data_IF_464741526049
#
_entry.id   IF_464741526049
#
_cell.length_a   1.000
_cell.length_b   1.000
_cell.length_c   1.000
_cell.angle_alpha   90.00
_cell.angle_beta   90.00
_cell.angle_gamma   90.00
#
_symmetry.space_group_name_H-M   'P 1'
#
loop_
_entity.id
_entity.type
_entity.pdbx_description
1 polymer ?
#
# COMPACT_ATOMS: atom_id res chain seq x y z
N UNK A 1 2.76 -20.19 23.31
CA UNK A 1 3.21 -18.53 22.19
C UNK A 1 1.33 -18.24 22.44
N UNK A 2 1.02 -16.89 23.12
CA UNK A 2 -0.09 -16.41 22.96
C UNK A 2 0.01 -15.91 21.49
N UNK A 3 -1.29 -16.64 20.84
CA UNK A 3 -1.57 -16.19 19.42
C UNK A 3 -2.10 -14.97 19.56
N UNK A 4 -1.43 -13.91 18.39
CA UNK A 4 -2.32 -12.69 18.74
C UNK A 4 -3.16 -12.81 17.70
N UNK A 5 -4.38 -11.89 18.24
CA UNK A 5 -5.60 -11.74 17.62
C UNK A 5 -5.93 -10.19 16.72
N UNK A 6 -5.88 -10.49 14.97
CA UNK A 6 -6.56 -9.21 14.96
C UNK A 6 -7.52 -8.83 15.46
N UNK A 7 -8.00 -7.48 15.53
CA UNK A 7 -8.68 -6.27 16.14
C UNK A 7 -9.27 -5.87 15.09
N UNK A 8 -10.73 -6.12 15.19
CA UNK A 8 -11.29 -5.36 14.17
C UNK A 8 -11.98 -3.38 14.49
N UNK A 9 -11.93 -2.57 14.24
CA UNK A 9 -12.09 -1.44 14.36
C UNK A 9 -13.89 -1.15 14.01
N UNK A 10 -14.71 -0.38 14.99
CA UNK A 10 -15.83 -0.37 15.20
C UNK A 10 -16.14 1.14 15.05
N UNK A 11 -15.22 2.05 14.63
CA UNK A 11 -15.35 3.55 14.36
C UNK A 11 -15.42 3.68 12.83
N UNK A 12 -16.24 4.57 12.44
CA UNK A 12 -15.60 4.91 11.04
C UNK A 12 -14.45 5.85 10.81
N UNK A 13 -13.38 5.14 10.01
CA UNK A 13 -11.97 5.36 9.38
C UNK A 13 -11.96 6.64 8.35
N UNK A 14 -11.66 7.83 9.57
CA UNK A 14 -11.30 8.97 7.97
C UNK A 14 -10.32 9.29 7.81
N UNK A 15 -10.28 9.24 6.33
CA UNK A 15 -9.32 9.69 5.59
C UNK A 15 -8.95 10.79 5.92
N UNK A 16 -7.81 11.41 5.86
CA UNK A 16 -6.70 12.13 5.99
C UNK A 16 -6.05 12.82 4.56
N UNK A 17 -6.31 14.06 3.75
CA UNK A 17 -6.43 14.84 2.74
C UNK A 17 -4.59 14.40 2.54
N UNK A 18 -4.39 13.46 2.69
CA UNK A 18 -2.83 13.00 2.93
C UNK A 18 -2.38 12.10 1.72
N UNK A 19 -1.21 12.05 1.09
CA UNK A 19 -0.80 10.86 0.36
C UNK A 19 -0.24 10.03 1.11
N UNK A 20 -0.39 8.84 1.13
CA UNK A 20 -0.08 7.73 1.87
C UNK A 20 -1.07 7.87 3.15
N UNK A 21 -1.74 8.18 3.63
CA UNK A 21 -2.59 8.64 4.70
C UNK A 21 -3.10 7.43 5.30
N UNK A 22 -3.49 6.70 4.28
CA UNK A 22 -4.53 5.25 4.16
C UNK A 22 -4.32 4.67 3.36
N UNK A 23 -4.21 3.38 3.04
CA UNK A 23 -4.11 2.61 1.95
C UNK A 23 -4.96 1.62 2.30
N UNK A 24 -5.89 0.81 1.10
CA UNK A 24 -6.91 -0.10 1.33
C UNK A 24 -6.21 -1.66 0.39
N UNK A 25 -6.23 -2.45 0.74
CA UNK A 25 -5.98 -3.47 0.23
C UNK A 25 -7.18 -4.75 0.53
N UNK A 26 -7.01 -5.66 -0.35
CA UNK A 26 -7.81 -6.67 -1.21
C UNK A 26 -7.43 -7.82 -2.03
N UNK A 27 -7.93 -8.68 -1.99
CA UNK A 27 -7.47 -9.63 -2.58
C UNK A 27 -8.32 -10.01 -4.33
N UNK A 28 -8.60 -9.87 -5.45
CA UNK A 28 -9.19 -10.56 -6.32
C UNK A 28 -8.57 -11.59 -6.79
N UNK A 29 -9.63 -12.54 -7.32
CA UNK A 29 -9.85 -14.00 -7.89
C UNK A 29 -9.69 -13.77 -8.90
N UNK A 30 -8.71 -14.50 -9.94
CA UNK A 30 -9.60 -15.26 -11.17
C UNK A 30 -8.57 -16.84 -11.69
N UNK A 31 -8.83 -17.23 -12.76
CA UNK A 31 -7.89 -18.34 -13.36
C UNK A 31 -7.65 -18.75 -14.95
N UNK A 32 -6.62 -19.10 -15.11
CA UNK A 32 -5.89 -18.92 -16.54
C UNK A 32 -6.44 -19.88 -17.63
N UNK A 33 -6.39 -19.90 -18.34
CA UNK A 33 -7.73 -20.41 -19.55
C UNK A 33 -7.18 -22.20 -19.27
N UNK A 34 -6.06 -22.88 -18.50
CA UNK A 34 -5.83 -24.07 -18.30
C UNK A 34 -6.76 -24.62 -16.87
N UNK A 35 -7.37 -23.83 -16.28
CA UNK A 35 -8.23 -23.35 -14.85
C UNK A 35 -7.44 -23.53 -14.01
N UNK A 36 -6.13 -23.24 -13.90
CA UNK A 36 -5.33 -22.78 -12.72
C UNK A 36 -6.28 -21.45 -11.75
N UNK A 37 -6.07 -21.40 -10.81
CA UNK A 37 -6.35 -20.52 -10.10
C UNK A 37 -4.76 -19.18 -9.30
N UNK A 38 -5.64 -17.82 -9.85
CA UNK A 38 -4.68 -17.47 -9.61
C UNK A 38 -5.08 -16.04 -8.47
N UNK A 39 -4.73 -15.37 -7.74
CA UNK A 39 -5.04 -13.79 -6.65
C UNK A 39 -4.22 -13.49 -7.21
N UNK A 40 -5.15 -11.92 -7.11
CA UNK A 40 -4.14 -10.20 -7.70
C UNK A 40 -4.18 -9.69 -6.05
N UNK A 41 -3.35 -9.36 -5.16
CA UNK A 41 -3.11 -8.37 -4.21
C UNK A 41 -3.03 -6.74 -5.05
N UNK A 42 -4.58 -6.59 -4.69
CA UNK A 42 -4.75 -4.81 -5.11
C UNK A 42 -4.39 -3.65 -4.10
N UNK A 43 -3.58 -3.14 -4.24
CA UNK A 43 -3.62 -1.68 -3.04
C UNK A 43 -3.66 -0.43 -3.53
N UNK A 44 -4.78 0.24 -3.06
CA UNK A 44 -4.74 1.73 -3.42
C UNK A 44 -4.96 2.69 -2.12
N UNK A 45 -3.86 3.86 -3.01
CA UNK A 45 -4.42 5.00 -1.97
C UNK A 45 -5.50 5.76 -2.01
N UNK A 46 -5.89 5.79 -0.98
CA UNK A 46 -7.58 6.01 -0.52
C UNK A 46 -7.36 7.77 -0.65
N UNK A 47 -6.13 8.16 -0.74
CA UNK A 47 -6.22 9.69 -0.92
C UNK A 47 -6.10 10.25 -2.44
N UNK A 48 -5.38 9.61 -3.02
CA UNK A 48 -5.25 9.84 -4.22
C UNK A 48 -5.61 9.25 -5.01
N UNK A 49 -6.34 8.39 -4.72
CA UNK A 49 -7.06 7.42 -5.88
C UNK A 49 -6.02 6.36 -6.48
N UNK A 50 -4.50 6.48 -6.55
CA UNK A 50 -3.78 5.86 -7.20
C UNK A 50 -3.75 4.44 -6.45
N UNK A 51 -3.24 3.28 -7.62
CA UNK A 51 -3.32 2.09 -7.21
C UNK A 51 -1.63 1.76 -7.29
N UNK A 52 -0.94 1.47 -6.27
CA UNK A 52 0.32 1.44 -6.30
C UNK A 52 0.97 0.17 -6.57
N UNK A 53 -0.09 -1.28 -6.57
CA UNK A 53 0.40 -2.23 -6.74
C UNK A 53 -1.08 -3.16 -7.19
N UNK A 54 -0.42 -3.72 -8.28
CA UNK A 54 -1.36 -5.26 -8.31
C UNK A 54 -0.64 -6.04 -9.07
N UNK A 55 -0.49 -7.07 -7.77
CA UNK A 55 0.34 -7.97 -7.99
C UNK A 55 -0.45 -9.27 -8.17
N UNK A 56 -0.39 -10.23 -9.21
CA UNK A 56 -0.37 -11.55 -9.43
C UNK A 56 0.18 -12.43 -9.04
N UNK A 57 -0.02 -13.28 -8.38
CA UNK A 57 0.03 -14.38 -7.97
C UNK A 57 -0.44 -16.56 -7.72
N UNK A 58 -0.30 -17.24 -7.58
CA UNK A 58 -0.81 -18.39 -7.49
C UNK A 58 -0.52 -18.85 -6.15
N UNK A 59 0.46 -18.28 -5.52
CA UNK A 59 0.61 -17.82 -3.93
C UNK A 59 1.03 -17.17 -3.65
N UNK A 60 0.11 -16.13 -2.53
CA UNK A 60 0.28 -14.61 -2.22
C UNK A 60 -0.12 -14.75 -0.69
N UNK A 61 1.02 -15.68 0.15
CA UNK A 61 1.13 -15.60 1.46
C UNK A 61 1.34 -14.39 1.89
N UNK A 62 1.11 -14.64 3.36
CA UNK A 62 1.31 -13.01 4.17
C UNK A 62 2.51 -12.41 3.95
N UNK A 63 3.98 -12.89 4.35
CA UNK A 63 5.38 -13.02 3.82
C UNK A 63 5.54 -12.58 2.82
N UNK A 64 4.89 -13.34 1.31
CA UNK A 64 4.93 -12.38 -0.04
C UNK A 64 4.10 -11.60 0.13
N UNK A 65 2.92 -10.67 0.79
CA UNK A 65 2.19 -9.69 1.14
C UNK A 65 3.30 -8.80 1.72
N UNK A 66 4.03 -8.62 2.58
CA UNK A 66 5.03 -8.16 3.42
C UNK A 66 5.86 -7.56 2.59
N UNK A 67 6.73 -8.37 1.65
CA UNK A 67 7.62 -8.13 0.99
C UNK A 67 6.97 -7.14 -0.03
N UNK A 68 6.12 -7.31 -0.76
CA UNK A 68 5.25 -6.68 -1.59
C UNK A 68 4.98 -4.71 -0.97
N UNK A 69 4.74 -4.48 0.07
CA UNK A 69 4.52 -3.63 1.04
C UNK A 69 5.80 -2.66 1.39
N UNK A 70 6.88 -3.54 1.91
CA UNK A 70 8.36 -3.44 1.53
C UNK A 70 8.53 -2.57 0.32
N UNK A 71 8.55 -3.05 -0.54
CA UNK A 71 8.91 -2.53 -1.73
C UNK A 71 8.20 -1.15 -2.24
N UNK A 72 7.02 -0.81 -1.97
CA UNK A 72 6.15 -0.33 -2.20
C UNK A 72 6.50 1.09 -1.39
N UNK A 73 6.93 0.67 0.09
CA UNK A 73 7.68 1.86 1.15
C UNK A 73 8.38 2.67 0.55
N UNK A 74 9.70 1.63 -0.24
CA UNK A 74 10.40 2.22 -0.02
C UNK A 74 10.78 3.07 -1.38
N UNK A 75 9.52 2.86 -2.45
CA UNK A 75 9.52 3.29 -3.47
C UNK A 75 8.82 4.88 -3.51
N UNK A 76 7.81 4.76 -2.58
CA UNK A 76 6.58 6.08 -2.68
C UNK A 76 6.58 6.12 -0.94
N UNK A 77 6.86 6.03 0.03
CA UNK A 77 7.41 6.67 1.61
C UNK A 77 6.19 5.15 2.16
N UNK A 78 5.82 5.34 3.27
CA UNK A 78 5.33 4.27 4.40
C UNK A 78 3.79 5.18 4.58
N UNK A 79 3.02 4.44 4.60
CA UNK A 79 1.65 4.98 4.68
C UNK A 79 1.60 4.99 6.22
N UNK A 80 0.45 5.66 6.57
CA UNK A 80 0.32 5.84 7.77
C UNK A 80 -0.83 4.93 8.73
N UNK A 81 -1.38 4.36 7.60
CA UNK A 81 -2.33 3.37 7.94
C UNK A 81 -2.50 2.12 6.62
N UNK A 82 -3.07 1.10 7.39
CA UNK A 82 -3.36 0.06 6.35
C UNK A 82 -5.05 -0.47 6.56
N UNK A 83 -6.00 -0.75 5.23
CA UNK A 83 -7.18 -0.98 6.25
C UNK A 83 -7.53 -2.23 4.64
N UNK A 84 -7.84 -3.55 5.32
CA UNK A 84 -8.04 -4.53 4.87
C UNK A 84 -9.20 -5.35 5.16
N UNK A 85 -9.71 -6.69 4.74
CA UNK A 85 -10.73 -7.55 5.25
C UNK A 85 -9.65 -8.21 6.42
N UNK A 86 -10.81 -9.20 6.63
CA UNK A 86 -10.35 -10.11 7.54
C UNK A 86 -9.57 -11.64 7.44
N UNK A 87 -9.23 -11.70 6.18
CA UNK A 87 -8.86 -12.67 5.23
C UNK A 87 -7.88 -13.45 5.91
N UNK A 88 -6.95 -14.39 5.86
CA UNK A 88 -6.52 -15.58 6.40
C UNK A 88 -4.62 -14.63 6.13
N UNK A 89 -4.66 -14.01 4.69
CA UNK A 89 -3.16 -13.81 4.75
C UNK A 89 -3.05 -12.17 5.01
N UNK A 90 -3.96 -11.63 5.34
CA UNK A 90 -3.92 -10.68 5.93
C UNK A 90 -3.52 -10.30 7.51
N UNK A 91 -4.55 -11.28 8.43
CA UNK A 91 -4.30 -11.77 9.41
C UNK A 91 -3.37 -12.66 10.06
N UNK A 92 -2.21 -13.12 9.25
CA UNK A 92 -1.12 -13.77 9.67
C UNK A 92 -0.17 -13.15 10.46
N UNK A 93 0.77 -13.82 10.85
CA UNK A 93 1.63 -13.33 11.94
C UNK A 93 2.59 -13.00 11.32
N UNK A 94 3.10 -13.31 9.92
CA UNK A 94 4.07 -12.16 8.68
C UNK A 94 2.97 -10.69 8.84
N UNK A 95 2.25 -10.64 8.97
CA UNK A 95 1.41 -9.13 8.79
C UNK A 95 1.59 -8.24 10.16
N UNK A 96 0.89 -9.31 10.84
CA UNK A 96 0.96 -8.37 12.41
C UNK A 96 2.66 -8.21 12.55
N UNK A 97 3.41 -9.11 12.56
CA UNK A 97 4.78 -8.34 12.86
C UNK A 97 5.69 -7.68 12.02
N UNK A 98 4.56 -7.39 10.66
CA UNK A 98 5.47 -6.48 9.70
C UNK A 98 4.83 -5.33 10.13
N UNK A 99 3.54 -4.84 10.28
CA UNK A 99 2.87 -3.88 10.45
C UNK A 99 3.59 -3.21 12.28
N UNK A 100 4.11 -4.28 12.90
CA UNK A 100 4.59 -3.61 13.82
C UNK A 100 6.12 -2.92 14.25
N UNK A 101 6.79 -3.98 13.42
CA UNK A 101 8.05 -3.40 12.60
C UNK A 101 8.41 -2.47 12.22
N UNK A 102 7.43 -1.38 11.03
CA UNK A 102 7.16 -0.46 10.71
C UNK A 102 6.35 0.67 10.89
N UNK A 103 6.01 0.32 12.55
CA UNK A 103 4.92 1.31 12.87
C UNK A 103 4.29 1.70 11.81
N UNK A 104 3.16 0.67 11.29
CA UNK A 104 1.80 1.15 10.49
C UNK A 104 0.67 0.37 11.07
N UNK A 105 -0.27 1.34 11.00
CA UNK A 105 -1.92 0.81 11.41
C UNK A 105 -2.15 0.21 10.83
N UNK A 106 -2.66 -1.20 11.29
CA UNK A 106 -3.33 -2.07 10.14
C UNK A 106 -4.79 -2.22 11.00
N UNK A 107 -5.93 -1.70 10.12
CA UNK A 107 -6.71 -2.14 10.69
C UNK A 107 -7.99 -2.97 9.84
N UNK A 108 -8.24 -3.75 10.54
CA UNK A 108 -9.48 -5.45 9.58
C UNK A 108 -10.86 -4.42 9.79
N UNK A 109 -11.57 -4.55 8.64
CA UNK A 109 -12.99 -4.04 8.29
C UNK A 109 -14.04 -4.92 9.12
N UNK A 110 -15.11 -4.57 10.06
CA UNK A 110 -16.03 -5.26 11.02
C UNK A 110 -16.41 -5.94 9.90
N UNK A 111 -17.30 -6.97 9.97
CA UNK A 111 -18.16 -7.93 9.00
C UNK A 111 -19.54 -7.34 9.07
N UNK A 112 -20.02 -7.42 7.57
CA UNK A 112 -21.04 -6.37 7.69
C UNK A 112 -21.29 -4.88 7.10
N UNK A 113 -19.70 -4.53 7.37
CA UNK A 113 -19.38 -2.79 6.86
C UNK A 113 -18.82 -2.84 5.66
N UNK A 114 -19.42 -3.09 4.72
CA UNK A 114 -18.64 -3.18 3.01
C UNK A 114 -18.01 -1.32 2.97
N UNK A 115 -18.82 -0.65 3.48
CA UNK A 115 -18.78 1.04 3.01
C UNK A 115 -17.13 1.10 4.02
N UNK A 116 -16.50 0.41 4.55
CA UNK A 116 -15.77 1.17 5.21
C UNK A 116 -14.14 0.70 4.09
N UNK A 117 -14.53 -0.24 3.13
CA UNK A 117 -13.69 -0.37 2.04
C UNK A 117 -13.83 0.54 0.44
N UNK A 118 -15.58 1.09 0.56
CA UNK A 118 -15.37 1.39 -0.62
C UNK A 118 -14.92 1.70 -1.69
N UNK A 119 -13.62 2.39 -1.43
CA UNK A 119 -12.58 2.44 -2.43
C UNK A 119 -11.74 1.08 -3.54
N UNK A 120 -11.70 0.49 -2.45
CA UNK A 120 -10.80 -0.56 -2.97
C UNK A 120 -12.05 -1.60 -3.91
N UNK A 121 -13.65 -1.72 -3.21
CA UNK A 121 -14.46 -2.52 -3.55
C UNK A 121 -15.19 -1.85 -5.35
N UNK A 122 -14.94 -0.38 -5.21
CA UNK A 122 -14.91 0.35 -6.76
C UNK A 122 -13.73 -0.04 -7.68
N UNK A 123 -12.58 0.29 -7.19
CA UNK A 123 -11.57 -0.22 -7.82
C UNK A 123 -11.49 -1.53 -8.60
N UNK A 124 -11.80 -2.45 -7.68
CA UNK A 124 -12.12 -4.11 -8.04
C UNK A 124 -12.85 -4.23 -8.97
N UNK A 125 -13.95 -3.48 -8.68
CA UNK A 125 -15.36 -3.83 -9.90
C UNK A 125 -15.04 -3.08 -11.12
N UNK A 126 -14.21 -2.27 -11.29
CA UNK A 126 -13.80 -1.40 -12.44
C UNK A 126 -13.00 -2.59 -13.31
N UNK A 127 -11.91 -3.22 -12.04
CA UNK A 127 -10.69 -4.28 -12.89
C UNK A 127 -10.82 -5.40 -13.49
N UNK A 128 -12.18 -5.67 -12.97
CA UNK A 128 -13.10 -6.74 -13.33
C UNK A 128 -13.95 -6.72 -14.45
N UNK A 129 -14.46 -5.89 -14.72
CA UNK A 129 -15.35 -5.17 -15.91
C UNK A 129 -14.27 -4.85 -17.17
N UNK A 130 -13.19 -4.47 -17.07
CA UNK A 130 -12.69 -3.67 -17.74
C UNK A 130 -11.57 -4.60 -17.81
N UNK A 131 -10.93 -5.36 -17.41
CA UNK A 131 -9.90 -6.48 -17.79
C UNK A 131 -10.26 -7.75 -17.93
N UNK A 132 -10.75 -8.01 -16.35
CA UNK A 132 -10.69 -9.81 -15.85
C UNK A 132 -11.62 -10.33 -16.64
N UNK A 133 -12.88 -9.83 -16.25
CA UNK A 133 -14.05 -10.76 -17.33
C UNK A 133 -13.90 -10.65 -18.91
N UNK A 134 -13.67 -9.46 -19.39
CA UNK A 134 -12.81 -9.29 -21.17
C UNK A 134 -11.78 -10.40 -21.42
N UNK A 135 -10.74 -10.90 -20.37
CA UNK A 135 -9.43 -11.46 -20.94
C UNK A 135 -9.49 -12.92 -20.49
N UNK A 136 -9.15 -14.00 -21.38
CA UNK A 136 -9.21 -15.22 -20.77
C UNK A 136 -7.20 -14.88 -20.62
N UNK A 137 -6.80 -15.19 -19.97
CA UNK A 137 -5.22 -15.97 -19.58
C UNK A 137 -4.65 -16.58 -20.23
N UNK A 138 -3.78 -16.84 -20.55
CA UNK A 138 -2.97 -18.10 -21.35
C UNK A 138 -1.84 -18.63 -20.07
N UNK A 139 -1.63 -17.41 -19.64
CA UNK A 139 -0.21 -17.89 -18.77
C UNK A 139 -0.61 -16.75 -17.41
N UNK A 140 0.23 -17.02 -16.11
CA UNK A 140 0.56 -16.00 -15.20
C UNK A 140 1.56 -14.78 -15.91
N UNK A 141 2.08 -15.18 -16.16
CA UNK A 141 2.68 -13.93 -17.39
C UNK A 141 1.96 -13.47 -17.96
N UNK A 142 1.14 -13.53 -18.65
CA UNK A 142 0.87 -12.97 -19.85
C UNK A 142 -0.48 -11.50 -18.64
N UNK A 143 -1.01 -12.33 -17.50
CA UNK A 143 -2.25 -11.80 -16.70
C UNK A 143 -0.96 -10.92 -16.36
N UNK A 144 -0.39 -10.81 -15.66
CA UNK A 144 0.94 -9.71 -14.97
C UNK A 144 1.28 -8.78 -15.71
N UNK A 145 1.37 -9.09 -17.33
CA UNK A 145 1.51 -7.89 -17.89
C UNK A 145 0.70 -7.21 -18.34
N UNK A 146 -0.45 -7.36 -18.67
CA UNK A 146 -1.63 -6.98 -18.63
C UNK A 146 -1.84 -6.62 -17.45
N UNK A 147 -1.90 -6.65 -16.11
CA UNK A 147 -2.23 -6.00 -15.09
C UNK A 147 -1.78 -4.83 -15.07
N UNK A 148 -0.42 -4.95 -15.23
CA UNK A 148 0.67 -3.80 -15.01
C UNK A 148 0.41 -2.58 -16.39
N UNK A 149 0.16 -2.68 -17.62
CA UNK A 149 -0.40 -2.27 -18.53
C UNK A 149 -1.66 -1.40 -17.97
N UNK A 150 -2.69 -2.45 -17.49
CA UNK A 150 -4.15 -1.90 -17.42
C UNK A 150 -4.21 -0.90 -15.84
N UNK A 151 -2.76 -1.02 -15.01
CA UNK A 151 -2.49 -0.37 -14.12
C UNK A 151 -2.13 1.01 -14.43
N UNK A 152 -1.01 0.93 -15.03
CA UNK A 152 -0.41 2.48 -15.73
C UNK A 152 -1.59 3.20 -16.28
N UNK A 153 -2.15 2.73 -17.31
CA UNK A 153 -3.38 3.26 -18.05
C UNK A 153 -4.55 3.76 -17.06
N UNK A 154 -4.87 2.80 -15.78
CA UNK A 154 -5.76 3.53 -14.92
C UNK A 154 -5.20 4.66 -14.09
N UNK A 155 -4.09 4.70 -13.50
CA UNK A 155 -3.04 5.64 -12.72
C UNK A 155 -2.62 7.33 -13.75
N UNK A 156 -2.18 6.89 -15.20
CA UNK A 156 -1.70 8.12 -16.25
C UNK A 156 -2.71 8.84 -16.83
N UNK A 157 -3.93 8.36 -17.38
CA UNK A 157 -4.72 7.77 -18.75
C UNK A 157 -5.85 8.18 -18.34
N UNK A 158 -6.36 8.13 -17.32
CA UNK A 158 -7.92 8.22 -16.77
C UNK A 158 -8.44 8.79 -15.92
N UNK A 159 -9.14 10.08 -16.71
CA UNK A 159 -9.66 11.23 -15.48
C UNK A 159 -11.19 10.42 -14.31
N UNK A 160 -10.71 10.82 -13.25
CA UNK A 160 -11.78 10.46 -12.55
C UNK A 160 -12.75 12.32 -11.89
N UNK A 161 -13.63 11.67 -12.01
CA UNK A 161 -14.91 12.72 -11.77
C UNK A 161 -14.96 12.78 -10.34
N UNK A 162 -14.43 11.72 -9.38
CA UNK A 162 -14.95 12.32 -7.70
C UNK A 162 -12.55 12.90 -7.14
N UNK A 163 -11.79 13.53 -7.84
CA UNK A 163 -10.74 13.79 -8.06
C UNK A 163 -10.73 15.31 -9.38
N UNK A 164 -11.65 16.03 -9.25
CA UNK A 164 -11.79 16.85 -9.99
C UNK A 164 -11.55 16.93 -11.53
N UNK A 165 -11.95 15.21 -12.25
CA UNK A 165 -11.45 14.90 -13.91
C UNK A 165 -9.69 14.89 -14.01
N UNK A 166 -8.99 14.59 -12.82
CA UNK A 166 -7.38 13.99 -12.63
C UNK A 166 -7.75 13.10 -13.08
N UNK A 167 -6.11 12.65 -13.95
CA UNK A 167 -6.06 11.22 -13.05
C UNK A 167 -5.74 10.87 -11.90
N UNK A 168 -5.01 9.67 -11.10
CA UNK A 168 -4.75 9.79 -10.47
C UNK A 168 -3.37 10.08 -10.17
N UNK A 169 -2.37 9.82 -11.16
CA UNK A 169 -1.16 10.25 -10.74
C UNK A 169 -0.88 12.21 -10.75
N UNK A 170 -2.07 12.80 -11.82
CA UNK A 170 -1.91 13.93 -11.66
C UNK A 170 -2.53 15.08 -10.46
N UNK A 171 -3.59 14.02 -9.83
CA UNK A 171 -4.24 14.36 -8.27
C UNK A 171 -2.73 13.84 -7.39
N UNK A 172 -2.47 12.90 -6.98
CA UNK A 172 -0.96 12.74 -6.91
C UNK A 172 -0.31 13.91 -6.37
N UNK A 173 0.05 14.71 -7.82
CA UNK A 173 1.41 15.83 -7.69
C UNK A 173 0.88 16.95 -7.39
N UNK A 174 -0.93 17.27 -7.07
CA UNK A 174 -0.89 18.31 -6.35
C UNK A 174 -0.82 18.28 -4.60
N UNK A 175 -0.05 17.64 -3.96
CA UNK A 175 0.24 17.32 -2.77
C UNK A 175 1.47 17.33 -2.54
N UNK A 176 2.42 19.04 -1.73
CA UNK A 176 3.50 19.02 -1.89
C UNK A 176 4.87 17.49 -1.51
N UNK A 177 4.12 16.63 -0.56
CA UNK A 177 4.86 15.49 -0.33
C UNK A 177 5.09 14.56 -1.27
N UNK A 178 4.13 14.30 -2.12
CA UNK A 178 4.05 13.56 -3.60
C UNK A 178 5.44 14.42 -4.64
N UNK A 179 5.22 15.61 -4.82
CA UNK A 179 6.05 16.24 -5.92
C UNK A 179 7.40 16.69 -5.13
N UNK A 180 7.47 16.65 -4.25
CA UNK A 180 8.77 16.53 -3.38
C UNK A 180 9.95 15.02 -3.83
N UNK A 181 8.77 13.77 -3.39
CA UNK A 181 9.87 12.52 -4.42
C UNK A 181 9.60 12.49 -5.53
N UNK A 182 9.27 12.81 -6.43
CA UNK A 182 8.88 12.78 -7.52
C UNK A 182 10.03 13.78 -8.08
N UNK A 183 10.47 14.92 -7.76
CA UNK A 183 11.79 15.84 -7.87
C UNK A 183 12.82 15.51 -7.22
N UNK A 184 12.83 14.38 -6.46
CA UNK A 184 14.49 14.01 -5.75
C UNK A 184 14.16 12.79 -6.87
N UNK A 185 13.59 11.59 -7.32
CA UNK A 185 14.03 10.72 -8.32
C UNK A 185 13.85 11.37 -9.77
N UNK A 186 13.67 12.47 -10.07
CA UNK A 186 14.35 12.86 -11.51
C UNK A 186 15.88 13.26 -11.59
N UNK A 187 15.68 13.87 -10.20
CA UNK A 187 17.29 14.62 -9.89
C UNK A 187 18.17 13.51 -9.49
N UNK A 188 17.93 12.42 -10.07
CA UNK A 188 19.14 11.20 -9.32
C UNK A 188 19.63 10.75 -8.03
N UNK A 189 19.01 12.19 -7.05
CA UNK A 189 19.67 11.75 -5.79
C UNK A 189 18.86 10.71 -4.87
N UNK A 190 20.04 9.90 -4.51
CA UNK A 190 19.87 8.63 -3.68
C UNK A 190 19.17 9.37 -2.07
N UNK A 191 18.31 8.83 -1.68
CA UNK A 191 17.98 8.54 -0.33
C UNK A 191 19.52 9.18 0.84
N UNK A 192 19.63 10.27 1.18
CA UNK A 192 20.95 10.28 2.24
C UNK A 192 20.57 9.22 3.79
N UNK A 193 21.13 7.80 3.85
CA UNK A 193 20.65 7.68 5.39
C UNK A 193 20.89 8.54 6.07
N UNK A 194 19.68 8.61 6.79
CA UNK A 194 19.81 9.59 8.61
C UNK A 194 21.01 9.04 8.57
N UNK A 195 21.82 10.41 9.44
CA UNK A 195 23.18 10.73 9.68
C UNK A 195 22.11 10.57 11.24
N UNK A 196 22.48 9.55 11.91
CA UNK A 196 22.31 9.49 13.48
C UNK A 196 23.39 10.42 14.55
N UNK A 197 22.40 11.97 14.65
CA UNK A 197 23.50 13.09 15.55
C UNK A 197 24.24 12.23 16.94
N UNK A 198 24.95 11.51 16.64
CA UNK A 198 25.49 10.90 18.40
C UNK A 198 25.61 12.72 19.08
N UNK A 199 25.02 12.60 20.73
CA UNK A 199 25.12 13.34 21.38
C UNK A 199 26.16 12.93 22.04
N UNK A 200 27.41 13.26 21.88
CA UNK A 200 28.78 13.75 22.55
C UNK A 200 28.57 14.32 24.23
N UNK A 201 28.20 13.47 25.03
CA UNK A 201 28.49 13.76 26.64
C UNK A 201 29.71 14.23 27.08
N UNK A 202 29.91 15.54 26.64
CA UNK A 202 31.07 16.39 27.54
C UNK A 202 30.78 16.57 29.00
N UNK A 203 31.76 15.28 29.29
CA UNK A 203 32.17 15.39 31.07
C UNK A 203 32.98 16.49 31.15
N UNK A 204 32.90 17.60 31.91
CA UNK A 204 33.02 18.60 32.64
C UNK A 204 33.57 18.08 34.12
N UNK A 205 35.10 17.86 34.19
CA UNK A 205 35.61 17.39 34.97
C UNK A 205 35.92 18.81 36.33
N UNK A 206 35.43 18.13 37.34
CA UNK A 206 35.57 19.66 38.54
C UNK A 206 36.39 19.09 39.27
N UNK A 207 37.80 19.61 39.10
CA UNK A 207 38.96 20.22 39.95
C UNK A 207 38.91 20.82 41.02
N UNK A 208 38.27 20.71 42.19
CA UNK A 208 38.50 21.76 43.02
C UNK A 208 40.16 21.04 43.61
N UNK A 209 40.79 22.15 43.93
CA UNK A 209 42.15 22.76 44.46
C UNK A 209 41.52 23.28 46.12
N UNK A 210 41.89 22.33 46.89
CA UNK A 210 42.06 23.47 48.22
C UNK A 210 43.20 24.36 48.54
N UNK A 211 42.86 25.46 49.23
CA UNK A 211 43.96 26.26 49.39
C UNK A 211 42.94 26.83 51.20
#
# INVERSE_FOLDING_TARGET
>A
RSRRRAVGTRAPILVEAKVNARWSLDFVHDQLADGRRFRILTVVDDCTRECPALLADTSLSGARVARELDRLIAERGKPKMIVSDNGTEFTSNAILTWAEKNGVEWHYIAPGKPMQNGFIESFNGRLRDELLNETLFSSLAQAKAALADWRNDYNTLRPHSRIGWHTPAEFAETFPSRRALTLRQMNGSAPTPYTTVRQDKTNAGNELRTG
#
